data_IF_926422628312
#
_entry.id   IF_926422628312
#
_cell.length_a   1.000
_cell.length_b   1.000
_cell.length_c   1.000
_cell.angle_alpha   90.00
_cell.angle_beta   90.00
_cell.angle_gamma   90.00
#
_symmetry.space_group_name_H-M   'P 1'
#
loop_
_entity.id
_entity.type
_entity.pdbx_description
1 polymer ?
#
# COMPACT_ATOMS: atom_id res chain seq x y z
N UNK A 1 -1.30 3.38 18.61
CA UNK A 1 -0.55 2.64 18.17
C UNK A 1 0.90 3.29 17.71
N UNK A 2 1.69 3.12 18.43
CA UNK A 2 3.35 3.34 18.60
C UNK A 2 3.75 2.68 17.24
N UNK A 3 3.77 3.27 16.16
CA UNK A 3 4.44 2.77 15.16
C UNK A 3 6.06 3.00 14.93
N UNK A 4 7.19 1.95 15.19
CA UNK A 4 8.16 2.00 14.56
C UNK A 4 8.85 2.31 13.42
N UNK A 5 9.73 3.11 13.07
CA UNK A 5 10.48 3.10 11.60
C UNK A 5 11.54 2.76 11.86
N UNK A 6 12.29 1.49 11.25
CA UNK A 6 13.49 1.19 11.34
C UNK A 6 14.13 1.63 9.85
N UNK A 7 15.25 2.01 9.76
CA UNK A 7 16.17 1.87 8.37
C UNK A 7 17.53 1.65 8.36
N UNK A 8 17.51 0.53 7.92
CA UNK A 8 19.03 0.32 7.73
C UNK A 8 19.43 0.43 6.52
N UNK A 9 21.02 1.34 6.85
CA UNK A 9 21.52 1.84 5.39
C UNK A 9 22.83 0.91 5.11
N UNK A 10 22.98 0.65 4.11
CA UNK A 10 23.16 -0.75 3.81
C UNK A 10 24.53 -0.21 2.94
N UNK A 11 25.66 -0.19 2.94
CA UNK A 11 26.44 0.45 2.29
C UNK A 11 27.24 -0.56 1.46
N UNK A 12 27.46 -1.04 -0.12
CA UNK A 12 27.92 -2.39 -0.50
C UNK A 12 29.11 -1.51 -1.47
N UNK A 13 30.45 -1.93 -1.08
CA UNK A 13 31.41 -1.65 -1.93
C UNK A 13 32.04 -2.16 -2.47
N UNK A 14 32.53 -2.00 -4.00
CA UNK A 14 33.49 -2.89 -4.71
C UNK A 14 34.94 -2.86 -4.35
N UNK A 15 35.28 -1.72 -3.51
CA UNK A 15 36.44 -1.56 -3.61
C UNK A 15 37.11 -1.23 -2.04
N UNK A 16 38.29 -0.83 -1.69
CA UNK A 16 38.44 -0.64 -0.21
C UNK A 16 39.49 1.07 -0.46
N UNK A 17 39.04 1.89 -1.07
CA UNK A 17 39.60 3.37 -1.57
C UNK A 17 39.21 4.05 -0.11
N UNK A 18 38.13 4.08 0.15
CA UNK A 18 37.27 4.69 1.03
C UNK A 18 36.09 4.13 1.69
N UNK A 19 35.68 4.84 2.74
CA UNK A 19 34.75 4.30 3.52
C UNK A 19 33.66 5.28 3.80
N UNK A 20 32.59 4.91 3.44
CA UNK A 20 31.57 6.28 2.93
C UNK A 20 31.23 6.29 4.64
N UNK A 21 31.20 5.58 5.36
CA UNK A 21 30.58 5.75 7.04
C UNK A 21 31.61 6.30 7.95
N UNK A 22 32.69 7.13 7.39
CA UNK A 22 34.28 7.13 8.03
C UNK A 22 33.56 9.01 7.68
N UNK A 23 33.32 9.61 8.98
CA UNK A 23 33.31 11.00 9.00
C UNK A 23 34.09 11.73 8.46
N UNK A 24 33.62 13.41 7.70
CA UNK A 24 34.45 14.07 7.78
C UNK A 24 35.26 14.16 5.72
N UNK A 25 34.36 13.50 5.63
CA UNK A 25 34.84 13.35 3.51
C UNK A 25 33.39 14.00 2.88
N UNK A 26 33.61 14.89 1.50
CA UNK A 26 32.79 15.11 1.05
C UNK A 26 31.84 14.09 0.69
N UNK A 27 32.26 12.79 0.46
CA UNK A 27 31.33 11.63 -0.07
C UNK A 27 30.94 10.56 1.56
N UNK A 28 31.18 11.22 2.61
CA UNK A 28 30.69 10.81 3.98
C UNK A 28 28.83 11.01 3.95
N UNK A 29 28.47 9.95 4.37
CA UNK A 29 27.20 9.72 5.25
C UNK A 29 26.78 10.16 6.62
N UNK A 30 26.22 11.43 6.96
CA UNK A 30 26.10 11.01 8.57
C UNK A 30 24.60 10.96 9.12
N UNK A 31 24.70 9.71 9.20
CA UNK A 31 23.65 8.98 9.92
C UNK A 31 22.56 9.45 10.90
N UNK A 32 23.23 11.02 11.89
CA UNK A 32 22.81 11.26 12.77
C UNK A 32 21.88 12.78 12.21
N UNK A 33 22.36 13.21 11.18
CA UNK A 33 22.09 13.99 10.40
C UNK A 33 20.92 13.85 8.94
N UNK A 34 20.85 12.62 9.24
CA UNK A 34 19.69 11.75 8.30
C UNK A 34 18.42 11.20 9.04
N UNK A 35 18.60 11.11 10.37
CA UNK A 35 18.01 10.69 11.16
C UNK A 35 16.73 12.07 11.76
N UNK A 36 17.95 12.87 11.73
CA UNK A 36 17.10 14.37 12.09
C UNK A 36 16.56 14.55 11.09
N UNK A 37 16.53 14.69 9.79
CA UNK A 37 15.70 14.93 8.72
C UNK A 37 14.36 14.22 8.22
N UNK A 38 14.82 12.87 8.48
CA UNK A 38 13.91 12.02 8.56
C UNK A 38 12.60 11.95 9.66
N UNK A 39 13.49 12.61 10.91
CA UNK A 39 12.12 12.76 12.45
C UNK A 39 11.26 14.13 11.57
N UNK A 40 11.98 14.74 10.70
CA UNK A 40 10.63 15.89 10.74
C UNK A 40 9.50 15.59 9.84
N UNK A 41 9.35 14.69 8.71
CA UNK A 41 8.87 14.03 7.81
C UNK A 41 7.59 12.89 8.97
N UNK A 42 7.76 12.71 9.91
CA UNK A 42 7.05 11.52 11.06
C UNK A 42 7.01 12.49 11.97
N UNK A 43 5.22 12.16 12.24
CA UNK A 43 4.16 12.56 13.44
C UNK A 43 5.04 12.10 14.72
N UNK A 44 4.58 12.88 15.70
CA UNK A 44 4.99 13.15 17.05
C UNK A 44 4.71 11.59 17.77
N UNK A 45 5.03 10.91 18.57
CA UNK A 45 5.25 9.59 19.02
C UNK A 45 5.96 8.44 18.00
N UNK A 46 6.23 8.60 16.87
CA UNK A 46 6.56 7.61 16.12
C UNK A 46 8.16 7.88 16.26
N UNK A 47 8.95 6.11 16.71
CA UNK A 47 10.35 6.14 16.84
C UNK A 47 10.89 5.94 15.42
N UNK A 48 12.10 6.97 14.93
CA UNK A 48 12.52 6.70 13.96
C UNK A 48 14.22 6.16 14.21
N UNK A 49 14.48 4.93 13.78
CA UNK A 49 15.81 4.64 14.26
C UNK A 49 16.20 3.98 13.23
N UNK A 50 17.89 4.49 12.93
CA UNK A 50 18.32 4.38 11.64
C UNK A 50 19.95 3.72 12.39
N UNK A 51 19.94 2.25 10.68
CA UNK A 51 21.30 1.72 11.61
C UNK A 51 22.25 1.76 10.16
N UNK A 52 23.49 2.11 10.63
CA UNK A 52 24.09 2.03 9.06
C UNK A 52 25.47 0.92 9.19
N UNK A 53 25.46 -0.03 8.36
CA UNK A 53 26.73 -0.66 8.16
C UNK A 53 27.22 -0.61 6.37
N UNK A 54 28.73 -1.05 6.76
CA UNK A 54 29.80 -1.30 5.28
C UNK A 54 29.61 -2.68 5.15
N UNK A 55 29.32 -2.75 3.82
CA UNK A 55 29.90 -4.30 3.60
C UNK A 55 30.49 -4.85 2.17
N UNK A 56 31.58 -5.74 2.06
CA UNK A 56 32.46 -5.76 0.87
C UNK A 56 31.37 -6.50 -0.31
N UNK A 57 31.11 -5.96 -1.47
CA UNK A 57 29.85 -6.19 -2.35
C UNK A 57 30.34 -7.57 -2.48
N UNK A 58 32.03 -8.19 -3.01
CA UNK A 58 32.16 -9.29 -3.18
C UNK A 58 31.94 -10.43 -2.12
N UNK A 59 31.65 -10.02 -1.39
CA UNK A 59 31.45 -11.03 0.03
C UNK A 59 29.88 -11.81 -0.46
N UNK A 60 29.24 -11.12 -0.96
CA UNK A 60 27.73 -11.68 -1.33
C UNK A 60 27.54 -11.83 -2.54
N UNK A 61 27.76 -13.10 -2.84
CA UNK A 61 27.81 -13.78 -4.48
C UNK A 61 26.38 -13.50 -4.79
N UNK A 62 25.40 -13.38 -4.55
CA UNK A 62 23.76 -13.64 -5.02
C UNK A 62 23.85 -11.76 -5.06
N UNK A 63 23.82 -11.00 -4.10
CA UNK A 63 24.24 -9.12 -4.40
C UNK A 63 24.87 -8.68 -5.29
N UNK A 64 26.31 -9.53 -5.66
CA UNK A 64 26.95 -9.16 -6.75
C UNK A 64 26.68 -9.62 -7.93
N UNK A 65 26.05 -10.63 -8.32
CA UNK A 65 25.24 -11.23 -9.19
C UNK A 65 24.27 -10.42 -9.54
N UNK A 66 23.52 -9.69 -8.62
CA UNK A 66 22.20 -8.72 -8.49
C UNK A 66 22.20 -7.71 -9.42
N UNK A 67 23.24 -7.09 -8.95
CA UNK A 67 23.84 -5.60 -9.39
C UNK A 67 24.96 -5.90 -11.08
N UNK A 68 25.42 -6.80 -11.06
CA UNK A 68 25.66 -7.34 -12.67
C UNK A 68 24.74 -7.42 -13.67
N UNK A 69 23.65 -8.63 -13.59
CA UNK A 69 22.85 -8.42 -14.25
C UNK A 69 21.46 -7.47 -14.51
N UNK A 70 21.42 -6.41 -13.58
CA UNK A 70 21.09 -5.14 -13.55
C UNK A 70 21.41 -3.97 -14.26
N UNK A 71 22.73 -4.21 -14.99
CA UNK A 71 23.60 -3.28 -15.85
C UNK A 71 22.73 -3.52 -17.13
N UNK A 72 22.21 -2.65 -17.54
CA UNK A 72 21.72 -2.63 -19.20
C UNK A 72 22.38 -1.00 -19.80
N UNK A 73 22.43 -1.14 -20.98
CA UNK A 73 23.13 -0.13 -22.33
C UNK A 73 21.96 0.07 -22.49
N UNK A 74 21.67 1.73 -23.50
CA UNK A 74 21.37 1.90 -24.61
C UNK A 74 22.16 3.27 -25.26
N UNK A 75 21.93 2.93 -26.61
CA UNK A 75 22.45 3.74 -27.86
C UNK A 75 22.22 4.75 -27.30
N UNK A 76 22.71 6.04 -27.15
CA UNK A 76 22.90 7.66 -27.50
C UNK A 76 23.49 8.25 -28.75
N UNK A 77 22.52 9.25 -28.99
CA UNK A 77 22.97 9.73 -30.55
C UNK A 77 23.59 11.24 -30.23
N UNK A 78 24.81 11.44 -29.75
CA UNK A 78 25.70 12.85 -29.51
C UNK A 78 26.45 13.38 -30.40
N UNK A 79 25.76 14.53 -30.73
CA UNK A 79 26.61 15.37 -31.39
C UNK A 79 28.25 15.81 -31.23
N UNK A 80 29.00 15.63 -32.04
CA UNK A 80 30.20 16.18 -31.21
C UNK A 80 30.51 17.87 -31.56
N UNK A 81 31.65 18.58 -31.39
CA UNK A 81 31.57 19.93 -31.84
C UNK A 81 32.32 19.72 -33.64
N UNK A 82 32.29 18.60 -33.92
CA UNK A 82 32.51 18.90 -35.57
C UNK A 82 30.65 18.60 -36.38
N UNK A 83 30.29 18.55 -35.87
CA UNK A 83 28.59 18.29 -36.36
C UNK A 83 28.22 17.09 -36.40
N UNK A 84 28.96 15.75 -36.39
CA UNK A 84 28.87 14.57 -37.07
C UNK A 84 27.87 14.03 -35.75
N UNK A 85 27.18 13.02 -35.48
CA UNK A 85 26.98 12.56 -34.74
C UNK A 85 27.82 10.92 -34.51
N UNK A 86 27.88 11.17 -33.16
CA UNK A 86 28.43 9.75 -33.01
C UNK A 86 27.25 8.98 -31.81
N UNK A 87 27.44 7.49 -32.40
CA UNK A 87 26.77 6.58 -31.59
C UNK A 87 27.39 6.26 -30.02
N UNK A 88 27.08 6.51 -28.94
CA UNK A 88 27.90 6.30 -27.55
C UNK A 88 26.63 5.09 -26.76
N UNK A 89 27.37 4.73 -26.80
CA UNK A 89 26.59 3.54 -25.60
C UNK A 89 26.70 3.79 -24.12
N UNK A 90 25.82 4.11 -23.84
CA UNK A 90 25.78 4.24 -22.10
C UNK A 90 25.03 3.48 -21.24
N UNK A 91 26.09 3.23 -20.11
CA UNK A 91 25.53 1.92 -19.39
C UNK A 91 24.81 2.44 -18.02
N UNK A 92 23.89 2.12 -17.88
CA UNK A 92 22.97 2.62 -16.44
C UNK A 92 22.53 0.85 -15.60
N UNK A 93 22.24 1.46 -14.33
CA UNK A 93 21.64 0.44 -13.81
C UNK A 93 20.32 0.38 -13.33
N UNK A 94 19.51 -0.58 -13.82
CA UNK A 94 18.05 -0.67 -13.54
C UNK A 94 17.70 -0.67 -12.23
N UNK A 95 17.23 0.25 -11.46
CA UNK A 95 16.65 0.27 -10.22
C UNK A 95 15.58 -0.98 -10.09
N UNK A 96 14.65 -1.42 -11.41
CA UNK A 96 13.82 -2.36 -11.04
C UNK A 96 13.78 -3.66 -10.70
N UNK A 97 14.95 -4.35 -11.88
CA UNK A 97 15.21 -5.25 -11.89
C UNK A 97 16.64 -5.72 -10.96
N UNK A 98 17.12 -4.96 -10.74
CA UNK A 98 17.51 -4.44 -9.19
C UNK A 98 17.27 -4.83 -8.21
N UNK A 99 15.87 -4.53 -7.87
CA UNK A 99 15.22 -4.78 -6.59
C UNK A 99 14.60 -6.19 -6.90
N UNK A 100 14.09 -6.81 -8.02
CA UNK A 100 13.47 -7.88 -8.57
C UNK A 100 15.01 -9.09 -8.16
N UNK A 101 15.63 -8.67 -8.84
CA UNK A 101 17.03 -9.79 -8.41
C UNK A 101 17.46 -9.64 -6.79
N UNK A 102 17.59 -8.41 -6.32
CA UNK A 102 17.71 -8.73 -5.12
C UNK A 102 16.83 -9.34 -3.86
N UNK A 103 15.42 -8.89 -4.44
CA UNK A 103 14.05 -9.65 -3.60
C UNK A 103 14.55 -11.12 -3.80
N UNK A 104 14.71 -11.74 -5.03
CA UNK A 104 14.66 -13.22 -5.46
C UNK A 104 16.14 -14.07 -4.62
N UNK A 105 16.91 -13.25 -4.37
CA UNK A 105 18.09 -13.67 -3.35
C UNK A 105 18.05 -13.28 -1.99
N UNK A 106 16.72 -12.62 -1.66
CA UNK A 106 16.82 -12.03 -0.62
C UNK A 106 16.78 -13.31 1.25
N UNK A 107 16.64 -14.35 0.81
CA UNK A 107 16.77 -15.11 1.84
C UNK A 107 17.48 -14.91 3.10
N UNK A 108 18.16 -13.85 3.11
CA UNK A 108 19.82 -13.92 3.44
C UNK A 108 19.51 -12.26 4.63
N UNK A 109 18.79 -11.04 3.72
CA UNK A 109 19.26 -9.79 3.65
C UNK A 109 18.51 -8.81 4.56
N UNK A 110 17.79 -8.89 5.44
CA UNK A 110 17.24 -8.19 6.69
C UNK A 110 17.54 -9.04 7.65
N UNK A 111 17.41 -9.82 8.22
CA UNK A 111 17.93 -10.49 9.16
C UNK A 111 19.33 -10.99 9.67
N UNK A 112 19.85 -11.43 8.65
CA UNK A 112 21.34 -11.40 8.39
C UNK A 112 22.18 -10.32 8.61
N UNK A 113 21.73 -9.48 7.32
CA UNK A 113 22.78 -8.34 7.75
C UNK A 113 22.72 -7.15 8.80
N UNK A 114 21.81 -7.18 9.52
CA UNK A 114 21.32 -6.48 10.64
C UNK A 114 22.18 -7.46 12.40
N UNK A 115 21.57 -8.40 11.70
CA UNK A 115 22.32 -9.12 13.07
C UNK A 115 23.78 -8.96 12.73
N UNK A 116 24.69 -8.73 11.95
CA UNK A 116 25.91 -8.78 11.63
C UNK A 116 26.29 -7.43 11.63
N UNK A 117 25.55 -6.09 11.51
CA UNK A 117 25.62 -4.89 12.25
C UNK A 117 25.51 -4.47 13.25
N UNK A 118 24.51 -4.94 14.14
CA UNK A 118 24.49 -4.75 15.31
C UNK A 118 23.13 -5.97 16.19
N UNK A 119 23.36 -6.98 16.42
CA UNK A 119 23.29 -8.12 17.10
C UNK A 119 22.14 -7.71 18.10
N UNK A 120 22.33 -6.80 18.93
CA UNK A 120 21.21 -6.49 19.93
C UNK A 120 19.93 -5.69 19.44
N UNK A 121 20.16 -4.97 18.40
CA UNK A 121 18.92 -4.49 17.44
C UNK A 121 17.92 -5.25 17.03
N UNK A 122 18.96 -6.29 16.27
CA UNK A 122 17.74 -7.88 15.82
C UNK A 122 17.23 -8.32 16.95
N UNK A 123 17.34 -8.75 17.53
CA UNK A 123 16.73 -9.17 18.97
C UNK A 123 15.47 -8.16 19.71
N UNK A 124 15.76 -6.98 19.09
CA UNK A 124 14.41 -5.96 19.51
C UNK A 124 13.87 -5.72 18.22
N UNK A 125 14.05 -6.21 17.21
CA UNK A 125 13.36 -5.58 16.19
C UNK A 125 12.79 -6.77 15.22
N UNK A 126 13.31 -8.03 15.25
CA UNK A 126 13.33 -9.35 14.36
C UNK A 126 12.52 -10.54 15.63
N UNK A 127 11.75 -11.26 15.35
CA UNK A 127 11.68 -12.14 16.23
C UNK A 127 12.80 -13.33 16.35
N UNK A 128 13.60 -14.01 17.22
CA UNK A 128 14.24 -14.83 16.93
C UNK A 128 13.71 -16.52 16.75
N UNK A 129 13.66 -17.02 14.93
CA UNK A 129 13.69 -17.82 14.81
C UNK A 129 14.85 -18.65 15.19
N UNK A 130 15.35 -19.45 15.91
CA UNK A 130 16.36 -19.86 16.01
C UNK A 130 16.56 -21.21 14.64
N UNK A 131 17.06 -20.82 13.67
CA UNK A 131 17.33 -21.46 13.01
C UNK A 131 18.94 -22.59 12.80
N UNK A 132 19.20 -23.04 14.17
CA UNK A 132 20.00 -24.09 14.35
C UNK A 132 20.03 -24.98 15.31
N UNK A 133 18.52 -25.32 15.30
CA UNK A 133 18.28 -26.75 15.76
C UNK A 133 17.87 -27.43 14.30
N UNK A 134 18.79 -28.24 13.97
CA UNK A 134 18.50 -29.91 13.20
C UNK A 134 16.76 -30.07 12.82
N UNK A 135 16.10 -30.30 12.04
CA UNK A 135 14.74 -30.81 11.71
C UNK A 135 14.70 -32.50 11.65
N UNK A 136 14.71 -32.96 13.05
CA UNK A 136 13.74 -34.04 13.15
C UNK A 136 12.08 -34.12 12.93
N UNK A 137 12.19 -34.19 11.75
CA UNK A 137 10.88 -35.29 11.50
C UNK A 137 9.61 -33.97 10.69
N UNK A 138 9.31 -34.40 9.30
CA UNK A 138 8.66 -33.58 8.67
C UNK A 138 7.35 -33.00 9.37
N UNK A 139 7.46 -31.83 8.87
CA UNK A 139 5.75 -31.01 8.70
C UNK A 139 6.42 -29.44 8.33
N UNK A 140 5.79 -29.11 6.67
CA UNK A 140 5.80 -28.25 5.89
C UNK A 140 5.14 -27.01 6.96
N UNK A 141 6.08 -25.95 7.77
CA UNK A 141 5.77 -24.70 7.98
C UNK A 141 5.42 -23.71 7.43
N UNK A 142 3.75 -24.07 6.69
CA UNK A 142 2.70 -23.19 6.47
C UNK A 142 2.70 -22.29 7.85
N UNK A 143 3.29 -21.04 7.83
CA UNK A 143 2.93 -19.87 8.80
C UNK A 143 1.39 -19.80 8.87
N UNK A 144 0.46 -20.94 9.51
CA UNK A 144 -0.91 -20.40 9.91
C UNK A 144 -0.64 -19.04 11.13
N UNK A 145 -1.04 -17.92 10.62
CA UNK A 145 -1.08 -16.62 12.03
C UNK A 145 -2.44 -17.40 12.63
N UNK A 146 -2.29 -17.54 14.10
CA UNK A 146 -3.53 -17.68 14.39
C UNK A 146 -4.37 -16.21 15.34
N UNK A 147 -5.40 -16.31 14.98
CA UNK A 147 -6.19 -14.50 14.89
C UNK A 147 -6.43 -14.28 16.33
N UNK A 148 -6.54 -13.22 17.08
CA UNK A 148 -6.68 -12.69 18.15
C UNK A 148 -8.04 -13.63 18.97
N UNK A 149 -8.87 -14.03 18.12
CA UNK A 149 -9.81 -14.49 18.53
C UNK A 149 -9.58 -15.89 19.38
N UNK A 150 -8.72 -16.72 19.46
CA UNK A 150 -8.61 -17.74 20.17
C UNK A 150 -8.04 -17.64 21.36
N UNK A 151 -8.15 -16.25 22.27
CA UNK A 151 -8.17 -15.74 23.45
C UNK A 151 -9.57 -16.07 24.40
N UNK A 152 -10.27 -16.13 23.19
CA UNK A 152 -11.81 -15.11 24.07
C UNK A 152 -12.66 -16.25 23.93
N UNK A 153 -12.70 -17.37 23.31
CA UNK A 153 -13.70 -18.47 23.56
C UNK A 153 -13.64 -18.67 24.92
N UNK A 154 -14.97 -18.91 25.30
CA UNK A 154 -15.07 -18.90 26.92
C UNK A 154 -15.12 -20.92 26.49
N UNK A 155 -13.59 -21.32 27.22
CA UNK A 155 -13.81 -22.53 27.44
C UNK A 155 -14.54 -23.10 28.58
N UNK A 156 -15.57 -23.79 27.90
CA UNK A 156 -15.98 -25.26 28.80
C UNK A 156 -15.52 -26.31 28.40
N UNK A 157 -14.93 -26.43 29.53
CA UNK A 157 -14.26 -27.58 30.00
C UNK A 157 -12.96 -27.40 30.92
N UNK A 158 -13.29 -28.54 32.24
CA UNK A 158 -12.53 -27.98 33.00
C UNK A 158 -11.17 -29.47 32.90
N UNK A 159 -9.97 -29.25 32.80
CA UNK A 159 -9.11 -29.95 32.68
C UNK A 159 -7.74 -29.11 33.48
N UNK A 160 -7.61 -29.93 34.52
CA UNK A 160 -6.60 -29.17 34.96
C UNK A 160 -4.96 -29.03 34.66
N UNK A 161 -4.25 -28.09 34.73
CA UNK A 161 -3.07 -27.53 33.99
C UNK A 161 -2.37 -27.77 35.09
N UNK A 162 -1.33 -28.54 35.18
CA UNK A 162 0.03 -28.38 35.70
C UNK A 162 0.69 -27.03 35.77
N UNK A 163 1.47 -26.33 36.43
CA UNK A 163 1.95 -24.97 36.14
C UNK A 163 3.57 -25.46 35.55
N UNK A 164 3.56 -24.89 34.47
CA UNK A 164 4.85 -24.67 33.76
C UNK A 164 5.16 -23.65 34.12
N UNK A 165 5.95 -23.12 34.73
CA UNK A 165 7.22 -22.13 35.20
C UNK A 165 7.51 -21.36 33.88
N UNK A 166 7.10 -20.07 34.27
CA UNK A 166 7.51 -19.26 33.31
C UNK A 166 8.73 -18.81 33.08
N UNK A 167 10.12 -19.35 32.31
CA UNK A 167 10.52 -19.11 32.02
C UNK A 167 11.23 -17.73 31.55
N UNK A 168 12.03 -17.22 32.50
CA UNK A 168 12.42 -15.52 32.15
C UNK A 168 13.30 -15.03 30.10
N UNK A 169 12.15 -14.52 29.65
CA UNK A 169 12.79 -14.47 28.55
C UNK A 169 11.12 -14.01 27.58
N UNK A 170 10.59 -12.96 28.07
CA UNK A 170 9.20 -12.75 27.33
C UNK A 170 9.01 -12.23 25.94
N UNK A 171 9.06 -12.81 24.80
CA UNK A 171 9.19 -12.15 23.79
C UNK A 171 7.72 -11.60 23.40
N UNK A 172 8.65 -10.56 23.36
CA UNK A 172 7.55 -9.21 22.91
C UNK A 172 7.23 -8.92 21.60
N UNK A 173 6.39 -9.28 20.99
CA UNK A 173 5.40 -9.43 19.75
C UNK A 173 5.75 -7.97 18.86
N UNK A 174 6.45 -7.65 18.52
CA UNK A 174 6.99 -6.01 18.13
C UNK A 174 5.71 -6.03 16.65
N UNK A 175 4.22 -5.86 16.88
CA UNK A 175 3.63 -5.00 16.26
C UNK A 175 3.31 -3.82 16.03
N UNK A 176 4.17 -3.07 14.47
CA UNK A 176 4.08 -1.97 14.31
C UNK A 176 5.52 -1.53 14.12
N UNK A 177 6.25 -2.32 13.74
CA UNK A 177 7.68 -1.88 12.92
C UNK A 177 7.68 -1.57 11.41
N UNK A 178 7.97 -0.76 10.62
CA UNK A 178 7.91 -0.72 9.14
C UNK A 178 9.59 -0.70 9.06
N UNK A 179 9.82 -1.06 7.93
CA UNK A 179 11.30 -1.56 8.00
C UNK A 179 11.66 -1.25 6.44
N UNK A 180 12.78 -0.36 6.35
CA UNK A 180 12.99 0.58 5.09
C UNK A 180 14.53 0.38 5.18
N UNK A 181 14.99 -0.32 3.70
CA UNK A 181 16.13 -0.76 3.95
C UNK A 181 16.74 0.15 2.49
N UNK A 182 18.17 1.16 2.73
CA UNK A 182 18.65 1.53 1.90
C UNK A 182 20.19 1.11 1.58
N UNK A 183 19.92 0.77 0.08
CA UNK A 183 20.92 0.21 0.28
C UNK A 183 21.78 1.19 -1.01
N UNK A 184 23.26 1.17 -0.83
CA UNK A 184 24.52 2.24 -1.14
C UNK A 184 25.40 1.62 -1.99
N UNK A 185 24.97 1.92 -3.36
CA UNK A 185 25.74 0.75 -3.68
C UNK A 185 27.15 2.22 -4.24
N UNK A 186 28.43 1.63 -3.61
CA UNK A 186 30.07 2.22 -3.73
C UNK A 186 30.47 1.70 -4.62
N UNK A 187 30.68 2.12 -5.98
CA UNK A 187 30.93 1.58 -7.12
C UNK A 187 32.27 2.28 -7.63
N UNK A 188 33.71 2.03 -7.66
CA UNK A 188 34.50 2.11 -8.51
C UNK A 188 35.37 1.43 -9.32
N UNK A 189 35.71 2.06 -10.69
CA UNK A 189 36.09 1.80 -11.97
C UNK A 189 35.42 0.99 -12.86
N UNK A 190 33.50 0.97 -12.47
CA UNK A 190 32.86 0.29 -13.44
C UNK A 190 32.46 0.74 -14.82
N UNK A 191 31.92 2.34 -14.47
CA UNK A 191 31.67 3.13 -15.63
C UNK A 191 31.84 4.54 -14.78
N UNK A 192 32.65 5.49 -15.58
CA UNK A 192 32.92 6.61 -15.27
C UNK A 192 31.21 7.32 -15.03
N UNK A 193 30.06 7.30 -15.87
CA UNK A 193 29.47 7.89 -16.17
C UNK A 193 28.08 7.03 -16.22
N UNK A 194 28.20 6.24 -14.52
CA UNK A 194 27.15 5.16 -14.43
C UNK A 194 26.18 6.18 -13.48
N UNK A 195 24.52 5.72 -14.34
CA UNK A 195 23.57 6.37 -13.02
C UNK A 195 22.53 5.46 -13.40
N UNK A 196 21.44 5.33 -12.28
CA UNK A 196 20.39 4.57 -12.23
C UNK A 196 19.22 5.96 -13.70
N UNK A 197 18.43 4.65 -14.36
CA UNK A 197 16.87 5.24 -15.21
C UNK A 197 16.65 6.64 -15.03
N UNK A 198 16.86 7.33 -15.96
CA UNK A 198 16.40 8.38 -16.15
C UNK A 198 17.14 9.32 -15.55
N UNK A 199 18.56 9.16 -15.57
CA UNK A 199 19.78 9.84 -15.16
C UNK A 199 19.86 10.44 -13.27
N UNK A 200 18.84 9.47 -12.68
CA UNK A 200 18.91 9.69 -11.12
C UNK A 200 20.53 8.62 -10.71
N UNK A 201 20.60 9.17 -9.46
CA UNK A 201 21.06 8.77 -8.70
C UNK A 201 20.76 7.81 -7.06
N UNK A 202 19.80 8.05 -7.81
CA UNK A 202 18.42 7.78 -6.61
C UNK A 202 17.29 6.66 -7.47
N UNK A 203 16.95 5.34 -6.52
CA UNK A 203 15.71 4.89 -7.36
C UNK A 203 15.07 4.47 -6.00
N UNK A 204 14.13 4.60 -6.02
CA UNK A 204 13.01 4.14 -4.73
C UNK A 204 11.68 3.09 -5.28
N UNK A 205 11.33 2.15 -4.42
CA UNK A 205 10.10 1.64 -4.27
C UNK A 205 9.73 1.86 -2.93
N UNK A 206 8.38 1.18 -2.64
CA UNK A 206 7.41 1.47 -2.09
C UNK A 206 7.93 0.75 -0.13
N UNK A 207 9.19 0.10 -0.50
CA UNK A 207 9.47 -0.69 0.47
C UNK A 207 11.08 -0.61 0.32
N UNK A 208 12.03 -0.30 -0.50
CA UNK A 208 12.94 0.02 -0.21
C UNK A 208 13.56 1.32 -1.08
N UNK A 209 14.92 1.89 -0.57
CA UNK A 209 15.74 2.96 -1.69
C UNK A 209 17.52 2.56 -2.08
N UNK A 210 17.81 2.34 -3.13
CA UNK A 210 18.35 2.19 -3.44
C UNK A 210 19.45 3.32 -4.19
N UNK A 211 20.69 3.56 -4.01
CA UNK A 211 21.42 4.95 -4.01
C UNK A 211 22.81 4.73 -4.85
N UNK A 212 23.18 5.04 -5.65
CA UNK A 212 24.54 4.86 -6.67
C UNK A 212 25.52 5.88 -6.03
N UNK A 213 26.82 5.23 -5.82
CA UNK A 213 27.34 6.41 -5.62
C UNK A 213 29.32 6.23 -5.82
N UNK A 214 29.65 6.79 -6.36
CA UNK A 214 30.76 6.71 -7.05
C UNK A 214 32.22 7.90 -6.76
N UNK A 215 33.09 7.60 -7.02
CA UNK A 215 34.40 8.18 -6.84
C UNK A 215 34.25 9.56 -7.69
N UNK A 216 34.03 9.86 -8.89
CA UNK A 216 33.86 11.04 -9.91
C UNK A 216 33.38 11.77 -9.45
N UNK A 217 33.51 13.17 -9.89
CA UNK A 217 33.56 14.14 -9.16
C UNK A 217 31.94 14.88 -9.88
N UNK A 218 31.82 15.02 -11.25
CA UNK A 218 30.95 15.19 -11.62
C UNK A 218 29.82 14.24 -13.05
N UNK A 219 29.21 14.26 -13.43
CA UNK A 219 28.59 13.42 -14.59
C UNK A 219 28.02 14.50 -15.47
N UNK A 220 28.08 14.70 -16.39
CA UNK A 220 27.29 15.63 -16.99
C UNK A 220 25.88 14.93 -17.65
N UNK A 221 24.82 15.52 -17.49
CA UNK A 221 23.09 15.45 -17.27
C UNK A 221 22.83 15.75 -18.75
N UNK A 222 21.74 15.09 -19.36
CA UNK A 222 20.77 15.79 -20.79
C UNK A 222 20.41 17.43 -20.77
N UNK A 223 19.98 18.01 -19.26
CA UNK A 223 19.21 18.89 -18.47
C UNK A 223 20.62 19.91 -19.04
N UNK A 224 19.90 21.42 -19.27
CA UNK A 224 20.62 22.40 -19.89
C UNK A 224 20.13 23.25 -19.46
N UNK A 225 20.80 24.58 -18.32
CA UNK A 225 20.12 25.67 -17.80
C UNK A 225 21.10 26.54 -18.22
N UNK A 226 20.29 27.85 -19.04
CA UNK A 226 20.66 28.83 -19.57
C UNK A 226 21.56 28.63 -20.41
N UNK A 227 22.75 28.42 -20.13
CA UNK A 227 24.01 27.91 -21.52
C UNK A 227 25.01 26.97 -20.79
N UNK A 228 24.72 26.41 -20.11
CA UNK A 228 25.63 25.44 -19.07
C UNK A 228 24.65 23.48 -18.75
N UNK A 229 25.43 22.73 -18.86
CA UNK A 229 24.93 21.80 -19.11
C UNK A 229 25.21 21.59 -17.48
N UNK A 230 23.85 21.02 -16.89
CA UNK A 230 23.86 20.49 -15.25
C UNK A 230 24.43 19.20 -15.07
N UNK A 231 24.99 19.31 -13.99
CA UNK A 231 26.46 17.85 -13.31
C UNK A 231 25.17 17.15 -12.39
N UNK A 232 25.17 15.93 -12.29
CA UNK A 232 25.19 14.95 -11.27
C UNK A 232 26.52 15.46 -10.35
N UNK A 233 26.00 15.09 -8.96
CA UNK A 233 27.35 14.97 -7.91
C UNK A 233 27.17 13.38 -7.25
N UNK A 234 27.86 12.66 -7.64
CA UNK A 234 27.56 11.25 -7.17
C UNK A 234 28.17 10.86 -5.96
N UNK A 235 29.06 11.56 -5.53
CA UNK A 235 29.86 12.04 -4.20
C UNK A 235 28.80 12.12 -3.17
N UNK A 236 27.58 13.16 -3.41
CA UNK A 236 26.83 13.38 -2.14
C UNK A 236 25.41 12.15 -2.29
N UNK A 237 25.86 11.09 -1.78
CA UNK A 237 24.96 9.81 -1.50
C UNK A 237 24.03 10.37 -0.16
N UNK A 238 24.19 10.96 0.89
CA UNK A 238 23.50 11.51 1.71
C UNK A 238 22.38 12.29 1.00
N UNK A 239 22.52 13.18 0.52
CA UNK A 239 21.37 13.87 -0.34
C UNK A 239 20.28 13.18 -1.42
N UNK A 240 20.94 12.14 -1.99
CA UNK A 240 20.10 11.13 -2.92
C UNK A 240 19.61 10.16 -1.84
N UNK A 241 19.96 9.85 -0.62
CA UNK A 241 19.47 8.97 0.36
C UNK A 241 18.02 9.56 1.08
N UNK A 242 18.45 11.10 1.02
CA UNK A 242 17.27 11.88 1.98
C UNK A 242 16.20 11.71 0.73
N UNK A 243 16.20 11.82 -0.72
CA UNK A 243 15.41 12.29 -2.17
C UNK A 243 14.70 10.82 -1.55
N UNK A 244 15.59 9.76 -2.02
CA UNK A 244 14.87 8.85 -1.71
C UNK A 244 13.68 8.01 -0.61
N UNK A 245 14.65 8.82 0.65
CA UNK A 245 13.64 8.49 1.99
C UNK A 245 12.53 9.35 2.25
N UNK A 246 12.44 10.63 1.32
CA UNK A 246 11.18 11.47 1.11
C UNK A 246 10.37 11.06 0.83
N UNK A 247 10.72 10.16 -0.48
CA UNK A 247 9.20 9.55 -1.49
C UNK A 247 9.00 8.44 -0.48
N UNK A 248 9.59 7.85 0.06
CA UNK A 248 9.19 6.51 0.92
C UNK A 248 8.47 6.84 1.88
N UNK A 249 8.83 7.55 2.77
CA UNK A 249 8.69 7.92 4.82
C UNK A 249 7.67 8.72 4.03
N UNK A 250 7.79 10.21 3.38
CA UNK A 250 6.77 11.31 3.17
C UNK A 250 5.87 11.46 2.28
N UNK A 251 6.23 9.98 1.34
CA UNK A 251 5.59 10.09 0.03
C UNK A 251 5.72 11.42 -0.52
N UNK A 252 6.43 11.61 -0.37
CA UNK A 252 7.07 13.05 -1.20
C UNK A 252 7.00 12.80 -3.07
N UNK A 253 6.34 13.69 -3.77
CA UNK A 253 7.08 13.60 -5.13
C UNK A 253 8.07 14.88 -5.37
N UNK A 254 9.23 14.22 -6.34
CA UNK A 254 9.32 16.06 -6.70
C UNK A 254 9.20 17.18 -6.60
N UNK A 255 9.29 17.85 -6.32
CA UNK A 255 8.55 19.30 -6.90
C UNK A 255 8.27 19.87 -8.23
N UNK A 256 9.25 19.13 -9.06
CA UNK A 256 9.16 19.42 -10.42
C UNK A 256 8.59 18.65 -10.98
N UNK A 257 7.56 17.30 -10.24
CA UNK A 257 6.49 16.04 -11.06
C UNK A 257 5.25 16.65 -10.26
N UNK A 258 4.40 16.28 -11.53
CA UNK A 258 3.26 16.26 -11.19
C UNK A 258 2.51 14.79 -11.41
N UNK A 259 1.78 14.36 -10.98
CA UNK A 259 0.70 13.49 -11.69
C UNK A 259 -0.39 13.96 -12.40
N UNK A 260 -0.62 13.44 -14.19
CA UNK A 260 -1.55 14.06 -15.07
C UNK A 260 -2.47 12.68 -15.15
N UNK A 261 -3.76 12.87 -14.85
CA UNK A 261 -5.05 11.71 -14.85
C UNK A 261 -4.96 11.92 -16.52
N UNK A 262 -4.92 13.03 -16.92
CA UNK A 262 -5.08 13.33 -18.37
C UNK A 262 -3.90 12.04 -19.34
N UNK A 263 -2.85 12.09 -19.01
CA UNK A 263 -1.49 11.73 -19.50
C UNK A 263 -1.10 10.18 -19.35
N UNK A 264 -1.93 9.76 -18.24
CA UNK A 264 -1.31 8.54 -17.06
C UNK A 264 -0.29 8.53 -16.35
N UNK A 265 0.55 9.62 -16.92
CA UNK A 265 1.89 9.46 -16.57
C UNK A 265 2.44 10.99 -15.58
N UNK A 266 3.88 10.92 -15.14
CA UNK A 266 3.93 11.88 -14.22
C UNK A 266 4.51 13.35 -15.50
N UNK A 267 4.16 14.52 -15.39
CA UNK A 267 4.39 15.59 -16.09
C UNK A 267 5.51 16.48 -15.57
N UNK A 268 6.38 17.04 -15.85
CA UNK A 268 7.43 17.39 -15.51
C UNK A 268 7.30 19.12 -16.03
N UNK A 269 7.37 20.20 -14.75
CA UNK A 269 7.90 21.32 -14.90
C UNK A 269 8.87 21.83 -13.69
N UNK A 270 10.30 22.12 -14.82
CA UNK A 270 11.69 22.44 -13.99
C UNK A 270 11.47 23.54 -13.18
N UNK A 271 10.39 24.66 -13.80
CA UNK A 271 10.42 25.86 -13.06
C UNK A 271 10.41 26.00 -11.56
N UNK A 272 9.38 24.81 -10.97
CA UNK A 272 9.70 24.19 -9.70
C UNK A 272 10.85 23.55 -8.86
N UNK A 273 11.62 23.35 -9.97
CA UNK A 273 12.87 22.47 -9.49
C UNK A 273 13.96 22.72 -8.30
N UNK A 274 13.97 24.60 -8.35
CA UNK A 274 14.86 25.17 -7.73
C UNK A 274 13.88 25.25 -6.71
N UNK A 275 15.08 25.11 -5.11
CA UNK A 275 14.56 25.47 -3.69
C UNK A 275 15.26 24.45 -2.75
N UNK A 276 14.67 24.63 -1.42
CA UNK A 276 15.58 23.33 -0.66
C UNK A 276 14.77 22.43 -0.34
N UNK A 277 15.21 20.84 -1.13
CA UNK A 277 15.04 19.99 -1.24
C UNK A 277 16.15 18.97 -1.86
N UNK A 278 16.00 17.32 -1.46
CA UNK A 278 16.68 16.56 -1.36
C UNK A 278 16.91 16.30 -3.09
N UNK A 279 15.64 16.34 -3.94
CA UNK A 279 15.66 16.07 -5.41
C UNK A 279 16.14 16.40 -6.31
N UNK A 280 16.94 16.28 -7.04
CA UNK A 280 18.10 16.41 -8.54
C UNK A 280 17.35 16.71 -9.48
N UNK A 281 18.09 17.31 -10.42
CA UNK A 281 19.62 17.71 -10.17
C UNK A 281 19.51 19.35 -10.02
N UNK A 282 18.55 19.94 -9.88
CA UNK A 282 18.44 21.62 -9.53
C UNK A 282 18.35 22.28 -8.29
N UNK A 283 18.10 21.13 -7.49
CA UNK A 283 18.67 21.42 -6.06
C UNK A 283 19.87 21.19 -5.43
N UNK A 284 20.62 21.43 -4.34
CA UNK A 284 21.73 20.54 -3.82
C UNK A 284 22.11 20.61 -2.30
N UNK A 285 20.87 20.56 -1.82
CA UNK A 285 20.53 20.10 -0.60
C UNK A 285 20.25 19.43 0.17
N UNK A 286 21.24 18.49 1.10
CA UNK A 286 20.39 17.49 1.64
C UNK A 286 19.62 17.93 2.99
N UNK A 287 18.66 18.97 2.58
CA UNK A 287 17.45 19.26 3.92
C UNK A 287 15.89 19.74 3.04
N UNK A 288 15.09 19.22 4.10
CA UNK A 288 13.63 19.15 3.47
C UNK A 288 13.15 20.72 3.83
N UNK A 289 12.95 21.70 3.07
CA UNK A 289 11.99 22.95 3.39
C UNK A 289 10.62 22.25 4.46
N UNK A 290 10.28 23.49 5.23
CA UNK A 290 8.70 23.60 5.83
C UNK A 290 7.61 22.79 5.10
N UNK A 291 7.43 23.65 4.06
CA UNK A 291 6.68 23.11 3.10
C UNK A 291 6.33 21.43 2.98
N UNK A 292 7.61 20.98 2.77
CA UNK A 292 8.02 19.36 1.90
C UNK A 292 7.72 18.88 3.57
N UNK A 293 8.05 19.35 4.76
CA UNK A 293 7.53 18.38 5.95
C UNK A 293 6.22 18.38 6.07
N UNK A 294 5.65 19.88 5.93
CA UNK A 294 4.23 19.48 6.07
C UNK A 294 3.26 19.09 4.86
N UNK A 295 3.59 18.59 3.93
CA UNK A 295 3.62 17.86 3.21
C UNK A 295 3.46 16.38 3.20
N UNK A 296 4.43 15.81 4.18
CA UNK A 296 4.55 14.63 4.15
C UNK A 296 3.94 14.23 5.49
N UNK A 297 3.82 15.39 6.71
CA UNK A 297 2.86 14.56 7.17
C UNK A 297 1.72 15.01 6.81
N UNK A 298 0.97 15.61 6.44
CA UNK A 298 -0.59 15.53 5.55
C UNK A 298 -0.65 14.11 4.52
N UNK A 299 0.35 13.85 3.80
CA UNK A 299 0.51 12.77 2.69
C UNK A 299 0.09 11.65 3.48
N UNK A 300 0.48 11.01 4.94
CA UNK A 300 0.52 9.93 6.11
C UNK A 300 -1.17 10.15 6.22
N UNK A 301 -1.41 11.41 6.95
CA UNK A 301 -3.43 11.59 6.96
C UNK A 301 -4.04 11.62 5.62
N UNK A 302 -4.05 11.64 5.11
CA UNK A 302 -4.67 10.96 3.76
C UNK A 302 -4.63 9.66 3.34
N UNK A 303 -3.61 8.89 3.21
CA UNK A 303 -3.05 7.72 2.85
C UNK A 303 -4.15 6.40 3.82
N UNK A 304 -4.16 7.47 5.19
CA UNK A 304 -5.14 6.88 6.20
C UNK A 304 -6.33 7.03 5.58
N UNK A 305 -6.59 8.19 5.92
CA UNK A 305 -7.98 8.02 5.27
C UNK A 305 -8.75 7.36 4.10
N UNK A 306 -7.70 7.54 3.51
CA UNK A 306 -8.10 6.81 2.08
C UNK A 306 -8.10 5.11 2.44
N UNK A 307 -7.26 4.67 2.85
CA UNK A 307 -7.56 3.06 3.46
C UNK A 307 -8.64 3.21 4.53
N UNK A 308 -8.78 3.33 5.17
CA UNK A 308 -10.26 3.88 6.04
C UNK A 308 -11.40 3.54 5.18
N UNK A 309 -11.55 4.41 3.92
CA UNK A 309 -12.69 4.75 2.98
C UNK A 309 -12.34 3.55 2.43
N UNK A 310 -11.53 2.93 1.81
CA UNK A 310 -11.51 1.84 0.90
C UNK A 310 -11.97 0.84 1.73
N UNK A 311 -11.63 0.62 2.89
CA UNK A 311 -11.73 -0.78 3.90
C UNK A 311 -13.39 -0.53 4.07
N UNK A 312 -13.88 0.45 3.90
CA UNK A 312 -15.58 0.78 4.34
C UNK A 312 -16.09 0.26 3.15
N UNK A 313 -15.75 0.86 2.14
CA UNK A 313 -16.19 0.02 0.34
C UNK A 313 -16.33 -1.11 0.87
N UNK A 314 -15.28 -1.71 0.92
CA UNK A 314 -15.41 -3.40 0.41
C UNK A 314 -15.75 -3.96 1.82
N UNK A 315 -16.02 -3.39 2.82
CA UNK A 315 -17.17 -4.14 3.73
C UNK A 315 -18.79 -3.95 3.38
N UNK A 316 -18.74 -2.94 2.91
CA UNK A 316 -20.16 -2.69 2.60
C UNK A 316 -20.35 -3.59 1.01
N UNK A 317 -19.22 -3.72 0.28
CA UNK A 317 -19.23 -4.50 -0.76
C UNK A 317 -19.86 -6.13 -0.54
N UNK A 318 -18.69 -6.62 1.00
CA UNK A 318 -18.98 -8.02 1.03
C UNK A 318 -20.23 -8.17 1.31
N UNK A 319 -21.04 -7.16 2.45
CA UNK A 319 -22.35 -6.77 2.65
C UNK A 319 -23.22 -7.19 1.98
N UNK A 320 -23.03 -6.59 0.65
CA UNK A 320 -24.12 -6.51 -0.56
C UNK A 320 -24.04 -7.71 -1.20
N UNK A 321 -22.61 -8.64 -1.00
CA UNK A 321 -22.35 -9.92 -1.65
C UNK A 321 -23.18 -11.46 -0.78
N UNK A 322 -23.21 -10.90 0.00
CA UNK A 322 -23.93 -11.73 0.94
C UNK A 322 -25.57 -11.75 0.79
N UNK A 323 -25.82 -10.59 0.84
CA UNK A 323 -27.38 -10.27 0.99
C UNK A 323 -27.98 -10.80 -0.52
N UNK A 324 -26.77 -10.66 -1.27
CA UNK A 324 -27.22 -10.55 -3.00
C UNK A 324 -27.18 -12.30 -3.13
N UNK A 325 -26.29 -13.40 -2.21
CA UNK A 325 -26.38 -14.41 -2.15
C UNK A 325 -27.25 -15.37 -1.42
N UNK A 326 -28.24 -14.58 -0.50
CA UNK A 326 -28.93 -15.16 0.28
C UNK A 326 -30.47 -14.70 0.69
N UNK A 327 -30.94 -13.46 -0.15
CA UNK A 327 -31.71 -13.04 -0.04
C UNK A 327 -32.29 -12.06 -1.29
N UNK A 328 -32.25 -12.98 -2.37
CA UNK A 328 -33.04 -12.80 -3.59
C UNK A 328 -34.48 -12.95 -3.57
N UNK A 329 -35.37 -11.76 -4.04
CA UNK A 329 -36.53 -12.41 -4.30
C UNK A 329 -36.92 -13.38 -4.88
N UNK A 330 -38.37 -14.08 -5.11
CA UNK A 330 -38.30 -15.12 -5.77
C UNK A 330 -38.37 -14.84 -7.39
N UNK A 331 -37.97 -14.07 -8.50
CA UNK A 331 -38.02 -13.69 -9.32
C UNK A 331 -36.05 -13.21 -9.82
N UNK A 332 -35.58 -13.48 -8.80
CA UNK A 332 -33.78 -13.38 -8.88
C UNK A 332 -33.63 -11.83 -9.10
N UNK A 333 -34.98 -10.96 -8.93
CA UNK A 333 -34.56 -9.45 -8.79
C UNK A 333 -34.07 -8.77 -7.32
N UNK A 334 -32.75 -8.42 -7.85
CA UNK A 334 -32.32 -7.64 -6.41
C UNK A 334 -33.45 -6.82 -6.01
N UNK A 335 -33.79 -6.34 -4.92
CA UNK A 335 -34.74 -5.51 -4.15
C UNK A 335 -35.01 -4.01 -4.76
N UNK A 336 -35.40 -4.12 -6.00
CA UNK A 336 -35.61 -2.52 -6.95
C UNK A 336 -36.67 -1.67 -5.84
N UNK A 337 -35.60 -0.90 -5.39
CA UNK A 337 -36.22 0.27 -4.94
C UNK A 337 -36.84 1.03 -5.80
N UNK A 338 -38.45 1.87 -5.06
CA UNK A 338 -39.11 3.07 -6.09
C UNK A 338 -38.17 4.16 -6.31
N UNK A 339 -38.32 4.59 -7.16
CA UNK A 339 -37.39 5.18 -7.86
C UNK A 339 -36.82 6.94 -7.82
N UNK A 340 -38.06 7.39 -6.71
CA UNK A 340 -38.42 8.27 -5.99
C UNK A 340 -38.21 9.12 -4.63
N UNK A 341 -37.46 8.94 -4.58
CA UNK A 341 -36.79 9.62 -3.31
C UNK A 341 -35.27 10.26 -3.73
N UNK A 342 -34.93 11.28 -3.18
CA UNK A 342 -33.83 12.27 -2.84
C UNK A 342 -32.50 12.15 -2.32
N UNK A 343 -33.00 11.34 -1.37
CA UNK A 343 -31.86 11.01 -0.47
C UNK A 343 -31.58 9.92 -0.09
N UNK A 344 -30.62 9.37 0.07
CA UNK A 344 -30.08 7.87 -0.28
C UNK A 344 -30.20 7.20 0.99
N UNK A 345 -31.93 6.71 1.03
CA UNK A 345 -32.33 5.68 2.36
C UNK A 345 -31.06 4.38 1.91
N UNK A 346 -30.06 4.13 3.32
CA UNK A 346 -29.60 3.18 3.18
C UNK A 346 -30.40 1.94 3.07
N UNK A 347 -29.75 1.21 1.70
CA UNK A 347 -30.70 -0.50 1.22
C UNK A 347 -31.27 -1.45 2.29
N UNK A 348 -30.47 -1.29 3.63
CA UNK A 348 -30.50 -1.70 4.92
C UNK A 348 -32.23 -1.55 5.16
N UNK A 349 -32.88 -0.11 5.70
CA UNK A 349 -33.79 0.58 5.66
C UNK A 349 -34.86 -0.29 5.03
N UNK A 350 -34.42 -0.58 4.23
CA UNK A 350 -35.80 -1.29 2.72
C UNK A 350 -36.01 -2.62 3.50
N UNK A 351 -34.96 -3.65 3.91
CA UNK A 351 -35.48 -5.03 4.73
C UNK A 351 -36.24 -4.94 5.61
N UNK A 352 -36.01 -3.69 7.03
CA UNK A 352 -36.87 -3.66 7.88
C UNK A 352 -37.79 -2.68 7.84
N UNK A 353 -38.22 -2.50 7.11
CA UNK A 353 -39.36 -0.88 7.29
C UNK A 353 -40.86 -1.64 6.58
N UNK A 354 -40.70 -2.77 6.41
CA UNK A 354 -41.96 -3.83 5.84
C UNK A 354 -41.83 -5.02 6.82
N UNK A 355 -42.67 -5.44 7.70
CA UNK A 355 -43.40 -6.63 8.13
C UNK A 355 -43.19 -7.67 6.88
N UNK A 356 -42.30 -8.96 6.76
CA UNK A 356 -42.12 -9.70 6.01
C UNK A 356 -41.90 -10.99 6.78
N UNK A 357 -42.59 -11.95 6.30
CA UNK A 357 -42.74 -13.25 6.75
C UNK A 357 -41.15 -14.34 6.45
N UNK A 358 -40.22 -13.28 5.86
CA UNK A 358 -39.07 -13.96 5.88
C UNK A 358 -38.40 -13.74 7.67
N UNK A 359 -37.38 -14.62 7.36
CA UNK A 359 -36.27 -14.25 8.88
C UNK A 359 -35.21 -13.65 8.39
N UNK A 360 -35.09 -12.36 9.39
CA UNK A 360 -34.42 -11.35 9.16
C UNK A 360 -33.01 -11.80 8.78
N UNK A 361 -32.38 -10.74 7.74
CA UNK A 361 -31.15 -11.51 7.29
C UNK A 361 -30.27 -10.61 8.07
N UNK A 362 -30.24 -10.18 9.04
CA UNK A 362 -28.99 -9.53 10.01
C UNK A 362 -29.65 -9.28 11.50
N UNK A 363 -28.98 -9.68 12.26
CA UNK A 363 -29.15 -8.34 13.42
C UNK A 363 -30.09 -7.03 13.42
N UNK A 364 -31.14 -6.88 13.94
CA UNK A 364 -30.95 -5.05 14.18
C UNK A 364 -30.26 -4.27 15.00
N UNK A 365 -29.51 -4.88 15.56
CA UNK A 365 -28.74 -4.31 16.47
C UNK A 365 -26.86 -4.14 15.61
N UNK A 366 -26.44 -4.53 14.89
CA UNK A 366 -25.72 -4.57 13.91
C UNK A 366 -25.92 -3.98 12.94
N UNK A 367 -27.50 -3.31 12.64
CA UNK A 367 -27.58 -2.91 11.47
C UNK A 367 -27.58 -1.03 12.11
N UNK A 368 -27.74 -1.03 12.96
CA UNK A 368 -28.14 0.57 14.30
C UNK A 368 -27.01 0.26 14.32
N UNK A 369 -25.67 -0.53 14.62
CA UNK A 369 -24.46 0.09 14.88
C UNK A 369 -23.63 0.14 13.57
N UNK A 370 -23.83 -0.23 12.31
CA UNK A 370 -23.52 0.07 11.49
C UNK A 370 -23.75 1.69 10.97
N UNK A 371 -24.86 1.84 10.84
CA UNK A 371 -25.25 2.86 10.58
C UNK A 371 -24.93 4.53 11.71
N UNK A 372 -25.01 3.82 12.37
CA UNK A 372 -24.44 4.88 13.89
C UNK A 372 -23.09 5.11 14.00
N UNK A 373 -22.13 3.66 13.18
CA UNK A 373 -20.65 3.85 12.73
C UNK A 373 -20.61 4.58 11.73
N UNK A 374 -21.40 4.70 10.57
CA UNK A 374 -21.49 5.41 9.14
C UNK A 374 -21.65 7.28 9.66
N UNK A 375 -22.90 7.58 10.22
CA UNK A 375 -22.54 8.53 10.59
C UNK A 375 -21.90 9.49 11.57
N UNK A 376 -21.15 8.79 12.55
CA UNK A 376 -20.17 9.18 13.63
C UNK A 376 -19.05 9.11 12.64
N UNK A 377 -18.38 8.24 11.26
CA UNK A 377 -17.44 8.53 10.78
C UNK A 377 -17.62 9.95 10.00
N UNK A 378 -18.57 10.06 9.26
CA UNK A 378 -19.07 11.38 8.76
C UNK A 378 -19.00 12.84 9.39
N UNK A 379 -19.14 12.90 10.58
CA UNK A 379 -18.39 13.96 11.39
C UNK A 379 -17.61 13.78 11.69
N UNK A 380 -16.79 12.94 11.95
CA UNK A 380 -15.35 12.98 11.84
C UNK A 380 -14.19 13.57 11.13
N UNK A 381 -14.87 13.04 9.73
CA UNK A 381 -14.03 13.43 8.83
C UNK A 381 -14.16 15.00 8.52
N UNK A 382 -15.68 15.80 8.41
CA UNK A 382 -15.66 16.66 8.93
C UNK A 382 -14.96 18.05 9.52
N UNK A 383 -14.56 17.69 10.97
CA UNK A 383 -13.91 17.87 11.98
C UNK A 383 -12.27 17.63 11.45
N UNK A 384 -11.93 16.56 11.08
CA UNK A 384 -10.99 16.21 10.40
C UNK A 384 -10.66 17.63 9.34
N UNK A 385 -10.98 17.54 8.51
CA UNK A 385 -11.05 19.11 7.14
C UNK A 385 -11.11 19.85 8.11
N UNK A 386 -11.40 20.55 9.09
CA UNK A 386 -11.46 21.46 9.66
C UNK A 386 -9.59 21.72 10.05
N UNK A 387 -8.99 20.71 10.80
CA UNK A 387 -8.06 20.65 11.48
C UNK A 387 -7.05 20.46 10.43
N UNK A 388 -7.56 20.01 9.05
CA UNK A 388 -6.50 19.93 8.10
C UNK A 388 -6.11 21.51 7.16
N UNK A 389 -7.63 22.19 7.72
CA UNK A 389 -7.54 23.87 7.17
C UNK A 389 -6.88 24.67 7.93
N UNK A 390 -7.28 24.62 9.45
CA UNK A 390 -5.81 25.11 10.37
C UNK A 390 -4.54 25.21 10.53
N UNK A 391 -4.42 23.72 9.55
CA UNK A 391 -3.15 23.35 9.77
C UNK A 391 -2.66 23.07 11.46
N UNK A 392 -3.51 22.43 11.80
CA UNK A 392 -3.40 21.42 12.96
C UNK A 392 -3.44 19.93 12.36
N UNK A 393 -1.87 19.91 12.19
CA UNK A 393 -1.51 17.99 11.61
C UNK A 393 -1.26 17.31 12.87
N UNK A 394 -1.33 17.55 13.80
CA UNK A 394 -0.99 16.75 15.13
C UNK A 394 -2.01 16.23 15.61
N UNK A 395 -2.84 16.88 15.60
CA UNK A 395 -4.73 16.29 16.19
C UNK A 395 -5.51 15.62 14.81
N UNK A 396 -5.49 16.12 13.45
CA UNK A 396 -5.49 15.59 12.42
C UNK A 396 -5.25 14.28 12.15
N UNK A 397 -3.80 14.67 12.92
CA UNK A 397 -3.44 12.44 12.63
C UNK A 397 -3.87 11.71 13.70
N UNK A 398 -4.06 12.27 14.87
CA UNK A 398 -4.75 11.41 16.08
C UNK A 398 -5.88 11.07 15.63
N UNK A 399 -7.06 11.93 14.82
CA UNK A 399 -8.45 11.61 14.31
C UNK A 399 -8.28 10.98 13.11
N UNK A 400 -7.47 11.09 12.54
CA UNK A 400 -7.59 9.93 11.15
C UNK A 400 -6.92 8.83 11.67
N UNK A 401 -6.24 8.65 12.63
CA UNK A 401 -5.56 6.98 13.00
C UNK A 401 -6.94 6.83 13.89
N UNK A 402 -7.81 7.24 14.78
CA UNK A 402 -8.79 6.73 15.40
C UNK A 402 -10.08 6.75 14.50
N UNK A 403 -9.94 7.67 13.25
CA UNK A 403 -10.92 6.91 11.71
C UNK A 403 -10.15 5.51 11.43
N UNK A 404 -9.16 5.01 11.18
CA UNK A 404 -8.64 4.14 10.29
C UNK A 404 -8.82 2.70 11.49
N UNK A 405 -8.80 2.95 13.06
CA UNK A 405 -8.65 2.00 13.55
C UNK A 405 -10.29 1.13 13.82
N UNK A 406 -11.10 2.46 13.64
CA UNK A 406 -12.02 2.16 13.73
C UNK A 406 -13.03 1.74 12.64
N UNK A 407 -12.38 1.98 11.12
CA UNK A 407 -12.75 1.39 10.01
C UNK A 407 -12.37 -0.51 9.88
N UNK A 408 -11.00 -0.49 10.98
CA UNK A 408 -10.14 -2.00 11.24
C UNK A 408 -10.98 -3.05 11.85
N UNK A 409 -11.69 -1.96 13.00
CA UNK A 409 -12.94 -2.84 14.07
C UNK A 409 -13.68 -2.73 13.76
N UNK A 410 -14.39 -2.40 12.62
CA UNK A 410 -15.86 -2.57 12.34
C UNK A 410 -15.97 -3.54 10.71
N UNK A 411 -15.01 -3.28 10.16
CA UNK A 411 -14.84 -4.82 9.43
C UNK A 411 -14.14 -6.15 10.15
N UNK A 412 -13.44 -6.57 10.78
CA UNK A 412 -13.55 -7.17 11.69
C UNK A 412 -14.98 -7.74 12.05
N UNK A 413 -15.74 -6.71 13.09
CA UNK A 413 -16.76 -7.12 13.63
C UNK A 413 -17.99 -7.54 12.36
N UNK A 414 -18.08 -7.23 10.87
CA UNK A 414 -18.92 -7.47 10.29
C UNK A 414 -18.77 -9.25 9.66
N UNK A 415 -17.09 -9.24 9.18
CA UNK A 415 -16.67 -10.22 8.92
C UNK A 415 -17.09 -11.40 9.80
N UNK A 416 -16.46 -11.41 11.17
CA UNK A 416 -17.23 -12.08 12.05
C UNK A 416 -18.77 -12.35 12.35
N UNK A 417 -19.56 -11.62 11.86
CA UNK A 417 -20.94 -11.48 11.90
C UNK A 417 -22.27 -12.05 11.02
N UNK A 418 -21.12 -12.00 9.65
CA UNK A 418 -21.37 -12.28 8.43
C UNK A 418 -21.11 -13.92 8.24
N UNK A 419 -19.78 -14.02 9.12
CA UNK A 419 -19.41 -15.56 9.05
C UNK A 419 -20.45 -16.69 9.94
N UNK A 420 -20.85 -15.85 10.98
CA UNK A 420 -21.70 -16.95 12.03
C UNK A 420 -23.41 -17.02 11.34
N UNK A 421 -23.82 -15.71 10.28
CA UNK A 421 -25.34 -15.77 9.57
C UNK A 421 -24.62 -16.81 8.61
N UNK A 422 -24.01 -16.58 7.73
CA UNK A 422 -23.44 -17.75 6.57
C UNK A 422 -23.82 -19.03 7.35
N UNK A 423 -23.07 -19.27 8.74
CA UNK A 423 -23.38 -21.17 8.98
C UNK A 423 -24.95 -21.04 9.45
N UNK A 424 -25.74 -20.20 9.71
CA UNK A 424 -27.28 -20.48 10.23
C UNK A 424 -27.69 -20.57 8.90
N UNK A 425 -27.43 -19.77 7.88
CA UNK A 425 -28.23 -20.03 6.62
C UNK A 425 -27.99 -21.18 6.14
N UNK A 426 -27.03 -21.74 6.10
CA UNK A 426 -26.78 -23.00 5.63
C UNK A 426 -27.82 -23.75 5.59
N UNK A 427 -28.33 -23.51 6.67
CA UNK A 427 -29.20 -25.05 7.28
C UNK A 427 -30.82 -24.62 6.60
N UNK A 428 -31.04 -23.41 5.87
CA UNK A 428 -32.12 -22.98 5.48
C UNK A 428 -32.45 -23.39 4.24
N UNK A 429 -32.99 -24.04 3.35
CA UNK A 429 -33.29 -23.90 1.73
C UNK A 429 -34.23 -23.28 1.56
N UNK A 430 -34.25 -22.08 0.99
CA UNK A 430 -35.28 -21.24 0.83
C UNK A 430 -36.03 -21.65 -0.59
N UNK A 431 -37.27 -22.70 -0.25
CA UNK A 431 -38.22 -22.81 -1.22
C UNK A 431 -39.26 -21.86 -1.70
N UNK A 432 -38.97 -21.46 -3.25
CA UNK A 432 -40.02 -20.42 -3.22
C UNK A 432 -41.09 -21.25 -4.08
N UNK A 433 -42.16 -21.03 -3.32
CA UNK A 433 -43.62 -21.29 -3.41
C UNK A 433 -44.04 -20.72 -4.58
N UNK A 434 -43.47 -20.62 -6.17
CA UNK A 434 -44.38 -19.85 -7.24
C UNK A 434 -46.00 -19.63 -6.74
N UNK A 435 -46.10 -18.57 -7.12
CA UNK A 435 -47.42 -18.56 -7.28
C UNK A 435 -48.65 -19.38 -7.96
N UNK A 436 -48.55 -19.85 -7.20
CA UNK A 436 -50.21 -20.93 -7.61
C UNK A 436 -50.73 -20.06 -8.78
N UNK A 437 -50.42 -20.43 -10.20
CA UNK A 437 -51.03 -19.61 -11.15
C UNK A 437 -52.81 -19.71 -10.97
N UNK A 438 -53.44 -18.78 -10.49
CA UNK A 438 -54.58 -18.82 -10.56
C UNK A 438 -55.18 -19.44 -11.53
N UNK A 439 -56.40 -20.26 -11.93
CA UNK A 439 -57.12 -21.04 -12.50
C UNK A 439 -57.62 -19.81 -13.31
N UNK A 440 -57.67 -18.58 -12.77
CA UNK A 440 -58.36 -17.07 -13.76
C UNK A 440 -57.54 -16.91 -14.93
N UNK A 441 -56.22 -17.53 -14.85
CA UNK A 441 -55.15 -16.80 -15.69
C UNK A 441 -55.38 -17.87 -17.25
N UNK A 442 -55.80 -18.98 -17.33
CA UNK A 442 -56.21 -19.93 -18.42
C UNK A 442 -57.91 -19.47 -18.65
N UNK A 443 -58.45 -19.43 -17.66
CA UNK A 443 -60.00 -18.85 -17.75
C UNK A 443 -60.19 -17.79 -18.72
N UNK A 444 -58.97 -16.15 -18.70
CA UNK A 444 -58.98 -15.38 -19.60
C UNK A 444 -58.15 -15.34 -20.74
N UNK A 445 -57.18 -16.14 -20.12
CA UNK A 445 -56.96 -17.03 -21.88
C UNK A 445 -57.51 -17.53 -22.85
N UNK A 446 -58.74 -18.50 -22.40
CA UNK A 446 -59.36 -19.20 -23.03
C UNK A 446 -60.46 -18.27 -23.77
N UNK A 447 -61.55 -16.83 -22.69
CA UNK A 447 -62.06 -16.20 -23.09
C UNK A 447 -61.12 -15.42 -24.52
N UNK A 448 -59.96 -14.75 -24.36
CA UNK A 448 -59.79 -14.00 -25.24
C UNK A 448 -59.14 -14.74 -26.61
N UNK A 449 -59.03 -16.21 -26.49
CA UNK A 449 -59.03 -17.05 -27.60
C UNK A 449 -60.04 -17.36 -28.18
N UNK A 450 -60.90 -17.39 -27.43
CA UNK A 450 -62.72 -17.28 -27.48
C UNK A 450 -62.69 -16.66 -28.50
N UNK A 451 -62.64 -15.29 -27.96
CA UNK A 451 -62.89 -13.81 -28.19
C UNK A 451 -62.06 -13.55 -29.94
N UNK A 452 -60.66 -14.16 -30.33
CA UNK A 452 -60.10 -14.02 -30.86
C UNK A 452 -60.44 -14.79 -32.53
N UNK A 453 -60.61 -16.13 -32.29
CA UNK A 453 -61.53 -16.81 -32.75
C UNK A 453 -63.03 -16.48 -33.79
N UNK A 454 -63.80 -16.12 -32.55
CA UNK A 454 -65.42 -15.37 -33.26
C UNK A 454 -64.80 -14.08 -34.23
N UNK A 455 -63.92 -13.54 -33.46
CA UNK A 455 -63.53 -11.97 -34.76
C UNK A 455 -62.56 -12.39 -35.95
N UNK A 456 -62.28 -13.37 -35.83
CA UNK A 456 -61.48 -13.99 -37.24
C UNK A 456 -62.31 -14.66 -38.49
N UNK A 457 -63.54 -15.42 -37.38
CA UNK A 457 -64.59 -16.08 -38.40
C UNK A 457 -65.46 -15.11 -38.84
N UNK A 458 -66.11 -13.80 -38.23
CA UNK A 458 -66.62 -12.77 -38.52
C UNK A 458 -65.99 -12.23 -39.72
N UNK A 459 -64.74 -11.62 -39.49
CA UNK A 459 -64.29 -10.94 -41.04
C UNK A 459 -64.11 -12.01 -41.80
N UNK A 460 -63.87 -13.57 -41.68
CA UNK A 460 -63.22 -14.17 -42.76
C UNK A 460 -64.92 -14.71 -44.12
N UNK A 461 -65.94 -14.57 -43.12
CA UNK A 461 -66.99 -14.79 -43.78
C UNK A 461 -67.90 -13.40 -44.12
N UNK A 462 -67.27 -12.13 -43.36
CA UNK A 462 -67.91 -10.68 -43.42
C UNK A 462 -66.82 -10.09 -44.85
N UNK A 463 -65.84 -10.76 -45.61
CA UNK A 463 -65.36 -10.62 -46.29
C UNK A 463 -65.73 -10.93 -47.72
N UNK A 464 -66.54 -9.73 -48.85
CA UNK A 464 -66.82 -10.45 -49.77
C UNK A 464 -65.47 -10.54 -51.09
N UNK A 465 -65.90 -11.68 -51.54
CA UNK A 465 -65.11 -12.29 -52.50
C UNK A 465 -65.05 -10.91 -53.66
N UNK A 466 -63.57 -10.76 -54.34
CA UNK A 466 -63.02 -10.41 -55.13
C UNK A 466 -62.59 -11.41 -55.99
#
# INVERSE_FOLDING_TARGET
MTTRLLIPVIVLQNHNRYNIMEKGHNYSIDIQAIEEEVKKMVHHGQEVVIVGGSHALHRHEKLAIAVSKAMRGHSLQETKKDGRFHVHTKTYLDGAILKEEMERSADVLAAGLLEVSDPSLSSKFFLRQHWMDEPDGSSDSILKHKPLWATYSPKRGKEKKRRTEKKQGDLYRTYGTRVIPVFVLSLADVDAHLMMEDESLVWTSNDVVIVLQHQNEKIPLSYVSEIERRHALPSQAQRHILAGLASVVGGLSAPYEKASHVHERPVVNWLWAAGCHPFGPFSNTSRISQMLQDVALRNTIYARVDSALHRIRRTSETVQAFAGEYLKTPLGEPVKGKKNKTSTELWLEKFYKKTTNLPEPFPHELVERLEKYLDSLEEQLVDLSSLLYDHRLQDAHLNSSEILQSSIFTQQYVDHVLSSEREKMRCCDIEYRLPVQSSQNFIYAGILLAGFFVYFVVIFFSSPAR
#
